data_IF_794171407845
#
_entry.id   IF_794171407845
#
_cell.length_a   1.000
_cell.length_b   1.000
_cell.length_c   1.000
_cell.angle_alpha   90.00
_cell.angle_beta   90.00
_cell.angle_gamma   90.00
#
_symmetry.space_group_name_H-M   'P 1'
#
loop_
_entity.id
_entity.type
_entity.pdbx_description
1 polymer ?
#
# COMPACT_ATOMS: atom_id res chain seq x y z
N UNK A 1 -9.13 -18.29 9.63
CA UNK A 1 -10.01 -17.64 9.97
C UNK A 1 -10.06 -16.32 8.67
N UNK A 2 -9.30 -16.04 7.67
CA UNK A 2 -9.09 -14.81 6.83
C UNK A 2 -9.61 -15.98 5.40
N UNK A 3 -8.96 -17.39 5.46
CA UNK A 3 -9.52 -18.01 4.28
C UNK A 3 -11.05 -18.46 3.97
N UNK A 4 -11.88 -18.64 5.51
CA UNK A 4 -13.32 -18.90 5.12
C UNK A 4 -13.69 -17.56 4.97
N UNK A 5 -13.77 -16.21 5.89
CA UNK A 5 -14.17 -14.78 5.46
C UNK A 5 -14.17 -14.86 3.44
N UNK A 6 -12.96 -15.01 3.22
CA UNK A 6 -12.89 -15.39 1.39
C UNK A 6 -13.16 -15.90 0.82
N UNK A 7 -13.58 -17.50 1.40
CA UNK A 7 -14.64 -18.22 0.57
C UNK A 7 -16.32 -17.76 0.15
N UNK A 8 -16.56 -17.06 1.12
CA UNK A 8 -18.04 -16.67 1.06
C UNK A 8 -18.00 -15.24 0.02
N UNK A 9 -16.42 -14.76 -0.55
CA UNK A 9 -16.79 -13.31 -1.40
C UNK A 9 -16.30 -14.27 -2.91
N UNK A 10 -16.33 -15.37 -2.69
CA UNK A 10 -15.54 -16.08 -4.14
C UNK A 10 -16.46 -15.83 -5.15
N UNK A 11 -18.32 -15.74 -4.98
CA UNK A 11 -19.56 -15.38 -5.88
C UNK A 11 -19.47 -14.16 -6.99
N UNK A 12 -18.92 -13.18 -6.35
CA UNK A 12 -18.43 -11.61 -6.50
C UNK A 12 -17.16 -11.46 -7.16
N UNK A 13 -17.00 -10.20 -8.03
CA UNK A 13 -16.06 -9.60 -7.80
C UNK A 13 -15.22 -8.76 -6.90
N UNK A 14 -13.99 -9.37 -6.17
CA UNK A 14 -13.84 -8.79 -5.43
C UNK A 14 -12.52 -7.37 -5.22
N UNK A 15 -12.21 -6.17 -4.04
CA UNK A 15 -11.04 -5.94 -4.22
C UNK A 15 -10.42 -5.81 -2.50
N UNK A 16 -9.04 -6.43 -2.67
CA UNK A 16 -8.54 -6.34 -0.94
C UNK A 16 -7.96 -4.86 -1.01
N UNK A 17 -7.98 -4.26 -0.19
CA UNK A 17 -7.28 -3.47 0.48
C UNK A 17 -6.03 -3.57 1.94
N UNK A 18 -5.11 -3.92 1.62
CA UNK A 18 -3.94 -4.05 2.50
C UNK A 18 -3.43 -2.81 3.08
N UNK A 19 -3.81 -2.72 4.35
CA UNK A 19 -3.18 -1.53 5.43
C UNK A 19 -2.09 -1.80 6.04
N UNK A 20 -0.68 -1.33 5.51
CA UNK A 20 0.60 -1.44 5.81
C UNK A 20 1.19 -0.51 7.64
N UNK A 21 0.27 0.40 7.33
CA UNK A 21 1.09 1.43 7.89
C UNK A 21 1.65 1.45 9.52
N UNK A 22 0.65 0.49 9.97
CA UNK A 22 1.02 0.30 11.51
C UNK A 22 1.84 -1.12 12.04
N UNK A 23 2.03 -1.90 11.08
CA UNK A 23 2.86 -3.18 11.59
C UNK A 23 4.26 -3.01 11.60
N UNK A 24 4.96 -3.03 12.98
CA UNK A 24 6.23 -3.42 13.22
C UNK A 24 7.01 -4.26 12.30
N UNK A 25 8.24 -4.21 11.65
CA UNK A 25 9.08 -5.35 10.67
C UNK A 25 8.74 -6.33 11.38
N UNK A 26 9.46 -6.82 12.80
CA UNK A 26 9.48 -7.78 13.26
C UNK A 26 8.16 -9.30 12.86
N UNK A 27 7.29 -8.68 12.62
CA UNK A 27 5.97 -8.96 12.20
C UNK A 27 5.72 -9.07 10.88
N UNK A 28 6.24 -8.69 10.14
CA UNK A 28 6.13 -8.67 8.69
C UNK A 28 6.15 -10.60 8.12
N UNK A 29 5.52 -10.88 7.16
CA UNK A 29 5.83 -12.36 6.84
C UNK A 29 7.17 -12.43 5.65
N UNK A 30 7.94 -13.34 6.03
CA UNK A 30 9.05 -13.46 4.66
C UNK A 30 8.61 -14.28 3.87
N UNK A 31 9.39 -14.31 2.78
CA UNK A 31 9.17 -14.53 1.61
C UNK A 31 8.79 -16.24 1.60
N UNK A 32 9.38 -17.25 1.97
CA UNK A 32 8.71 -18.44 2.30
C UNK A 32 7.54 -18.18 2.41
N UNK A 33 6.83 -17.61 3.69
CA UNK A 33 5.72 -16.89 4.40
C UNK A 33 4.38 -16.39 2.94
N UNK A 34 5.22 -15.56 2.31
CA UNK A 34 4.43 -15.33 1.10
C UNK A 34 4.21 -16.29 -0.56
N UNK A 35 5.02 -16.94 -0.54
CA UNK A 35 5.30 -18.25 -1.59
C UNK A 35 3.75 -19.34 -1.30
N UNK A 36 4.24 -19.36 0.33
CA UNK A 36 2.97 -20.33 0.93
C UNK A 36 1.92 -19.71 1.18
N UNK A 37 1.43 -17.91 1.84
CA UNK A 37 0.06 -17.75 1.66
C UNK A 37 -0.57 -17.53 -0.34
N UNK A 38 0.22 -17.37 -0.73
CA UNK A 38 -0.02 -17.48 -2.52
C UNK A 38 -0.61 -18.97 -2.71
N UNK A 39 0.02 -19.81 -2.46
CA UNK A 39 -0.36 -21.25 -2.46
C UNK A 39 -1.47 -21.71 -2.40
N UNK A 40 -1.80 -21.14 -0.60
CA UNK A 40 -3.16 -21.69 -0.03
C UNK A 40 -4.27 -20.72 -0.70
N UNK A 41 -4.28 -19.70 -0.89
CA UNK A 41 -5.39 -18.59 -1.70
C UNK A 41 -5.32 -19.57 -2.84
N UNK A 42 -6.82 -20.30 -2.78
CA UNK A 42 -7.37 -20.59 -3.85
C UNK A 42 -7.43 -19.97 -5.27
N UNK A 43 -7.54 -20.86 -6.42
CA UNK A 43 -7.87 -20.21 -7.82
C UNK A 43 -8.63 -19.35 -8.02
N UNK A 44 -9.86 -19.77 -7.44
CA UNK A 44 -11.05 -19.17 -7.70
C UNK A 44 -11.27 -17.73 -7.06
N UNK A 45 -10.33 -17.44 -5.99
CA UNK A 45 -10.46 -16.02 -5.09
C UNK A 45 -9.01 -15.42 -5.81
N UNK A 46 -8.14 -16.12 -6.69
CA UNK A 46 -7.28 -15.41 -7.49
C UNK A 46 -7.60 -14.67 -8.70
N UNK A 47 -9.20 -15.29 -9.20
CA UNK A 47 -9.29 -14.76 -10.49
C UNK A 47 -10.64 -13.90 -10.39
N UNK A 48 -11.29 -14.28 -9.58
CA UNK A 48 -11.99 -12.83 -9.05
C UNK A 48 -11.56 -11.40 -8.45
N UNK A 49 -10.78 -11.56 -7.87
CA UNK A 49 -9.99 -10.68 -7.06
C UNK A 49 -10.01 -9.47 -8.91
N UNK A 50 -10.59 -8.19 -8.40
CA UNK A 50 -10.09 -7.28 -9.51
C UNK A 50 -9.17 -6.32 -9.34
N UNK A 51 -8.63 -5.96 -8.15
CA UNK A 51 -7.31 -5.39 -7.52
C UNK A 51 -7.16 -5.69 -6.48
N UNK A 52 -5.58 -5.50 -6.34
CA UNK A 52 -4.97 -5.70 -4.49
C UNK A 52 -4.89 -4.58 -4.37
N UNK A 53 -4.57 -3.61 -3.63
CA UNK A 53 -4.44 -2.07 -3.05
C UNK A 53 -3.38 -2.31 -2.17
N UNK A 54 -2.83 -1.90 -2.09
CA UNK A 54 -1.41 -1.75 -0.88
C UNK A 54 -1.05 -0.55 -0.34
N UNK A 55 -1.66 -0.17 0.78
CA UNK A 55 -1.59 1.57 0.91
C UNK A 55 -0.40 1.56 2.65
N UNK A 56 -0.05 2.29 1.91
CA UNK A 56 1.62 3.11 2.34
C UNK A 56 2.60 1.44 2.53
N UNK A 57 2.99 1.66 0.90
CA UNK A 57 3.93 -0.08 1.25
C UNK A 57 5.26 0.25 2.08
N UNK A 58 5.60 -0.35 2.48
CA UNK A 58 6.79 -0.36 3.19
C UNK A 58 8.04 -1.02 1.89
N UNK A 59 9.33 -0.30 2.05
CA UNK A 59 10.26 -1.22 1.31
C UNK A 59 10.57 -2.14 1.17
N UNK A 60 10.36 -2.62 2.29
CA UNK A 60 10.71 -4.47 2.89
C UNK A 60 9.38 -5.25 1.59
N UNK A 61 7.52 -4.89 1.86
CA UNK A 61 7.21 -5.62 1.01
C UNK A 61 7.28 -5.14 -0.56
N UNK A 62 7.86 -4.23 -0.92
CA UNK A 62 8.05 -3.53 -2.53
C UNK A 62 8.70 -4.57 -2.96
N UNK A 63 10.18 -4.89 -2.39
CA UNK A 63 11.16 -5.50 -2.41
C UNK A 63 10.38 -6.97 -2.05
N UNK A 64 9.65 -7.79 -1.26
CA UNK A 64 9.72 -8.97 -0.98
C UNK A 64 8.76 -9.26 -2.60
N UNK A 65 7.64 -8.65 -2.72
CA UNK A 65 6.67 -8.69 -4.01
C UNK A 65 7.34 -8.73 -5.11
N UNK A 66 8.40 -7.43 -5.39
CA UNK A 66 9.40 -7.86 -6.83
C UNK A 66 10.10 -8.82 -6.74
N UNK A 67 10.53 -9.93 -5.26
CA UNK A 67 11.47 -11.09 -5.38
C UNK A 67 10.60 -12.12 -5.84
N UNK A 68 9.44 -12.04 -5.44
CA UNK A 68 8.20 -13.06 -5.06
C UNK A 68 7.39 -13.25 -7.15
N UNK A 69 7.59 -11.92 -7.47
CA UNK A 69 7.24 -11.76 -8.90
C UNK A 69 7.42 -12.45 -9.81
N UNK A 70 8.55 -13.87 -9.82
CA UNK A 70 8.63 -14.76 -11.15
C UNK A 70 7.71 -15.81 -10.14
N UNK A 71 7.12 -15.86 -9.17
CA UNK A 71 6.31 -17.39 -8.64
C UNK A 71 4.69 -16.90 -8.78
N UNK A 72 4.37 -15.38 -9.23
CA UNK A 72 3.04 -14.99 -9.07
C UNK A 72 3.20 -14.58 -10.40
N UNK A 73 1.54 -14.86 -11.18
CA UNK A 73 0.92 -14.77 -12.12
C UNK A 73 1.39 -13.52 -12.54
N UNK A 74 1.86 -13.39 -13.87
CA UNK A 74 1.84 -11.86 -14.28
C UNK A 74 0.43 -10.91 -14.35
N UNK A 75 -0.88 -11.97 -14.25
CA UNK A 75 -2.19 -11.06 -14.42
C UNK A 75 -2.68 -10.93 -13.13
N UNK A 76 -1.96 -11.59 -12.31
CA UNK A 76 -1.96 -11.33 -10.85
C UNK A 76 -1.17 -10.23 -10.20
N UNK A 77 -0.03 -9.97 -10.75
CA UNK A 77 1.11 -9.07 -10.73
C UNK A 77 0.19 -7.29 -10.77
N UNK A 78 -0.01 -7.99 -12.55
CA UNK A 78 -1.20 -6.35 -12.52
C UNK A 78 -2.62 -6.01 -11.86
N UNK A 79 -2.94 -6.93 -11.04
CA UNK A 79 -3.57 -6.40 -10.29
C UNK A 79 -2.90 -5.75 -8.20
N UNK A 80 -1.81 -6.07 -8.91
CA UNK A 80 -1.38 -5.13 -7.78
C UNK A 80 -1.25 -3.75 -7.76
N UNK A 81 -1.93 -3.04 -6.76
CA UNK A 81 -1.54 -1.27 -7.09
C UNK A 81 -1.07 -0.59 -5.42
N UNK A 82 0.14 -0.06 -5.53
CA UNK A 82 0.81 0.85 -4.57
C UNK A 82 0.08 2.38 -4.41
N UNK A 83 -0.27 2.59 -3.14
CA UNK A 83 -0.53 3.34 -3.13
C UNK A 83 0.04 4.85 -1.36
N UNK A 84 0.06 5.60 -1.71
CA UNK A 84 1.69 5.97 -0.69
C UNK A 84 0.39 6.99 0.69
N UNK A 85 -0.52 7.38 0.12
CA UNK A 85 -1.49 8.34 1.25
C UNK A 85 -3.22 7.86 1.13
N UNK A 86 -3.84 7.98 2.37
CA UNK A 86 -5.54 7.82 2.14
C UNK A 86 -6.11 8.41 1.55
N UNK A 87 -5.89 9.58 1.11
CA UNK A 87 -6.69 10.41 -0.02
C UNK A 87 -5.87 9.58 -1.28
N UNK A 88 -4.88 9.34 -1.70
CA UNK A 88 -5.35 8.15 -3.15
C UNK A 88 -5.96 7.00 -2.99
N UNK A 89 -6.23 6.40 -1.94
CA UNK A 89 -7.23 5.82 -1.62
C UNK A 89 -8.62 6.35 -1.75
N UNK A 90 -9.08 7.18 -1.52
CA UNK A 90 -10.61 7.59 -1.24
C UNK A 90 -11.20 7.77 -3.09
N UNK A 91 -9.90 8.21 -3.71
CA UNK A 91 -10.32 8.64 -5.51
C UNK A 91 -10.78 7.03 -6.00
N UNK A 92 -9.78 6.03 -5.66
CA UNK A 92 -10.29 5.00 -6.03
C UNK A 92 -11.18 4.01 -5.72
N UNK A 93 -11.61 4.29 -4.17
CA UNK A 93 -12.62 2.98 -3.88
C UNK A 93 -13.61 3.68 -2.75
N UNK A 94 -15.02 3.92 -3.24
CA UNK A 94 -15.72 4.37 -2.07
C UNK A 94 -15.67 4.12 -0.72
N UNK A 95 -15.18 5.26 0.31
CA UNK A 95 -14.82 5.08 1.48
C UNK A 95 -16.58 4.40 2.40
N UNK A 96 -17.33 4.44 2.06
CA UNK A 96 -18.50 4.34 2.93
C UNK A 96 -18.77 2.86 2.80
N UNK A 97 -18.03 1.80 2.87
CA UNK A 97 -17.46 0.54 3.14
C UNK A 97 -16.51 0.40 3.61
N UNK A 98 -15.39 1.13 3.97
CA UNK A 98 -14.10 0.41 3.89
C UNK A 98 -14.01 1.42 5.86
N UNK A 99 -13.96 0.63 6.52
CA UNK A 99 -13.21 0.52 7.75
C UNK A 99 -11.84 0.88 8.05
N UNK A 100 -11.57 2.02 7.95
CA UNK A 100 -10.29 1.93 8.25
C UNK A 100 -9.60 2.18 9.94
N UNK A 101 -8.88 1.37 10.36
CA UNK A 101 -8.45 1.80 12.01
C UNK A 101 -7.50 2.91 12.27
N UNK A 102 -7.89 3.50 13.06
CA UNK A 102 -7.25 5.09 13.59
C UNK A 102 -5.95 4.87 13.79
N UNK A 103 -5.00 3.38 13.89
CA UNK A 103 -3.94 3.50 13.91
C UNK A 103 -2.82 3.47 12.32
N UNK A 104 -3.89 3.22 11.55
CA UNK A 104 -3.59 3.73 10.09
C UNK A 104 -3.74 5.47 9.75
N UNK A 105 -5.08 5.44 10.55
CA UNK A 105 -5.35 7.67 9.72
C UNK A 105 -4.21 8.26 11.03
N UNK A 106 -3.73 7.77 12.18
CA UNK A 106 -2.76 8.97 12.43
C UNK A 106 -1.17 8.53 11.56
N UNK A 107 -0.96 7.60 11.53
CA UNK A 107 0.54 6.93 10.76
C UNK A 107 0.30 8.28 9.30
N UNK A 108 -0.31 8.06 9.09
CA UNK A 108 -1.05 8.94 7.74
C UNK A 108 -0.50 10.16 7.70
N UNK A 109 -1.01 10.79 9.00
CA UNK A 109 -1.11 12.19 9.37
C UNK A 109 -0.08 12.39 9.59
N UNK A 110 0.82 11.88 10.77
CA UNK A 110 2.56 11.55 10.81
C UNK A 110 3.24 12.02 9.27
N UNK A 111 2.75 10.69 8.59
CA UNK A 111 3.48 10.48 6.94
C UNK A 111 3.95 12.04 6.54
N UNK A 112 2.16 12.69 6.54
CA UNK A 112 1.70 14.03 5.70
C UNK A 112 2.85 15.21 6.58
N UNK A 113 2.80 15.21 7.55
CA UNK A 113 3.42 16.09 8.22
C UNK A 113 4.92 16.10 8.13
N UNK A 114 5.57 14.87 8.67
CA UNK A 114 6.85 14.77 7.69
C UNK A 114 7.28 15.02 5.98
N UNK A 115 6.34 14.72 5.29
CA UNK A 115 6.30 15.50 3.93
C UNK A 115 6.63 16.58 3.44
N UNK A 116 5.10 17.36 4.45
CA UNK A 116 5.53 18.76 4.37
C UNK A 116 6.39 19.49 4.54
N UNK A 117 7.05 19.44 5.73
CA UNK A 117 8.30 19.19 6.47
C UNK A 117 9.52 19.35 5.57
N UNK A 118 9.55 18.44 5.15
CA UNK A 118 10.67 18.50 4.32
C UNK A 118 10.38 19.40 3.08
N UNK A 119 9.45 19.25 2.37
CA UNK A 119 8.81 20.35 0.90
C UNK A 119 9.40 21.50 1.49
N UNK A 120 9.01 22.35 2.89
CA UNK A 120 9.43 23.70 3.18
C UNK A 120 10.76 23.64 3.54
N UNK A 121 11.83 22.83 3.86
CA UNK A 121 12.88 22.97 4.40
C UNK A 121 13.93 23.53 2.63
N UNK A 122 13.31 22.57 1.68
CA UNK A 122 13.74 22.89 0.61
C UNK A 122 13.62 24.13 -0.37
N UNK A 123 12.76 25.19 0.41
CA UNK A 123 12.31 26.28 -0.17
C UNK A 123 13.21 27.20 0.60
N UNK A 124 13.99 27.44 1.04
CA UNK A 124 14.61 28.37 1.65
C UNK A 124 16.28 28.35 0.53
N UNK A 125 16.16 28.82 -0.47
CA UNK A 125 17.62 29.20 -0.96
C UNK A 125 17.65 30.66 -0.81
N UNK A 126 18.82 31.44 -0.78
CA UNK A 126 18.80 33.11 -0.71
C UNK A 126 18.97 33.19 -1.95
N UNK A 127 17.90 34.02 -2.29
CA UNK A 127 18.26 34.97 -3.78
C UNK A 127 19.52 36.15 -3.39
N UNK A 128 20.92 35.75 -3.91
CA UNK A 128 21.78 36.63 -4.23
C UNK A 128 21.76 37.43 -5.62
N UNK A 129 20.92 38.31 -4.96
CA UNK A 129 21.11 39.15 -6.46
C UNK A 129 21.55 40.64 -5.79
N UNK A 130 22.88 40.23 -6.23
CA UNK A 130 23.80 41.54 -6.22
C UNK A 130 23.98 42.10 -7.52
N UNK A 131 23.69 43.32 -7.65
CA UNK A 131 23.68 44.46 -8.47
C UNK A 131 23.43 46.03 -8.24
N UNK A 132 24.65 46.69 -7.90
CA UNK A 132 25.08 48.04 -7.78
C UNK A 132 24.07 49.00 -7.75
N UNK A 133 24.08 50.34 -6.76
CA UNK A 133 24.37 52.03 -6.99
C UNK A 133 24.09 52.38 -5.47
N UNK A 134 25.45 53.44 -5.38
CA UNK A 134 25.97 54.27 -5.49
C UNK A 134 27.53 53.97 -5.59
#
# INVERSE_FOLDING_TARGET
>A
YVISTLELMVAEDYMIVYLNGATPRRRMPGLGWMKKCYQMIDRRLRKNLKSFIIVHPSWFIRTILAVTRPFISSKFSSKIQYVNTLAELREMIPMEYVHIPDSIVKYDEEKCIKRRMRTSCLSNDPEMTSVEQE
#
